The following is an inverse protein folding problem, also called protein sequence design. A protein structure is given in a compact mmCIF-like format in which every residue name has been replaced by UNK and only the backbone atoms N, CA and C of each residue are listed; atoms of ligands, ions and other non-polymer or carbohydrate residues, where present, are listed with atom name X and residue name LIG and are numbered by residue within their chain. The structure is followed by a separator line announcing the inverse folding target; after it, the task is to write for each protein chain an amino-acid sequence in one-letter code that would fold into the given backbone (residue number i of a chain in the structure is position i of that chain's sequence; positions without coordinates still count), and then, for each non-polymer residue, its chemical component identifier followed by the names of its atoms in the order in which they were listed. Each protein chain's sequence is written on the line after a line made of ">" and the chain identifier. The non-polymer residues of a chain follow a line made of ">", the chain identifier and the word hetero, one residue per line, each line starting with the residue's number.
data_IF_103297015078
#
_entry.id   IF_103297015078
#
_cell.length_a   1.000
_cell.length_b   1.000
_cell.length_c   1.000
_cell.angle_alpha   90.00
_cell.angle_beta   90.00
_cell.angle_gamma   90.00
#
_symmetry.space_group_name_H-M   'P 1'
#
loop_
_entity.id
_entity.type
_entity.pdbx_description
1 polymer ?
#
# COMPACT_ATOMS: atom_id res chain seq x y z
N UNK A 1 19.03 -5.12 -9.40
CA UNK A 1 18.22 -5.15 -10.40
C UNK A 1 16.96 -6.13 -10.20
N UNK A 2 16.50 -6.85 -9.16
CA UNK A 2 14.95 -7.39 -9.33
C UNK A 2 13.89 -6.81 -9.26
N UNK A 3 13.50 -5.52 -8.78
CA UNK A 3 12.64 -4.81 -7.93
C UNK A 3 12.45 -3.94 -9.29
N UNK A 4 12.26 -4.32 -10.78
CA UNK A 4 11.26 -3.45 -11.48
C UNK A 4 10.12 -4.04 -11.94
N UNK A 5 9.87 -5.58 -12.14
CA UNK A 5 8.82 -6.23 -12.73
C UNK A 5 7.78 -6.06 -11.84
N UNK A 6 8.22 -5.82 -10.18
CA UNK A 6 6.99 -6.24 -9.29
C UNK A 6 5.82 -5.22 -9.39
N UNK A 7 5.61 -3.91 -10.65
CA UNK A 7 5.45 -3.18 -10.65
C UNK A 7 3.92 -3.56 -11.73
N UNK A 8 4.44 -4.13 -13.12
CA UNK A 8 4.31 -4.89 -13.65
C UNK A 8 3.07 -6.42 -13.56
N UNK A 9 3.64 -7.19 -12.21
CA UNK A 9 2.79 -8.39 -11.87
C UNK A 9 2.16 -7.50 -10.85
N UNK A 10 2.08 -6.51 -9.89
CA UNK A 10 0.86 -6.37 -9.64
C UNK A 10 0.09 -5.81 -9.98
N UNK A 11 0.27 -5.37 -11.61
CA UNK A 11 -1.00 -4.33 -12.11
C UNK A 11 -1.30 -5.38 -12.86
N UNK A 12 -0.84 -6.79 -13.43
CA UNK A 12 -1.25 -7.92 -13.59
C UNK A 12 -2.35 -8.92 -13.04
N UNK A 13 -1.87 -8.90 -11.47
CA UNK A 13 -2.71 -9.58 -10.81
C UNK A 13 -3.93 -8.88 -10.39
N UNK A 14 -3.87 -7.35 -10.06
CA UNK A 14 -5.03 -6.74 -10.08
C UNK A 14 -5.87 -6.97 -11.38
N UNK A 15 -5.33 -6.91 -12.22
CA UNK A 15 -6.11 -7.01 -13.74
C UNK A 15 -6.73 -8.73 -13.37
N UNK A 16 -6.55 -9.46 -13.16
CA UNK A 16 -6.74 -10.43 -12.88
C UNK A 16 -8.18 -10.37 -11.85
N UNK A 17 -7.79 -10.05 -10.45
CA UNK A 17 -8.72 -9.75 -9.37
C UNK A 17 -10.08 -8.83 -9.60
N UNK A 18 -9.84 -7.52 -10.90
CA UNK A 18 -10.64 -6.86 -11.14
C UNK A 18 -12.18 -6.66 -10.98
N UNK A 19 -12.49 -7.98 -11.14
CA UNK A 19 -14.07 -8.55 -10.99
C UNK A 19 -14.81 -8.59 -9.05
N UNK A 20 -13.79 -8.83 -8.40
CA UNK A 20 -13.98 -8.95 -7.10
C UNK A 20 -14.82 -7.14 -7.07
N UNK A 21 -16.59 -7.51 -6.23
CA UNK A 21 -17.07 -6.45 -5.68
C UNK A 21 -16.67 -6.09 -4.92
N UNK A 22 -16.06 -5.00 -4.43
CA UNK A 22 -16.12 -4.11 -3.07
C UNK A 22 -17.31 -3.71 -2.65
N UNK A 23 -17.15 -4.08 -1.19
CA UNK A 23 -18.52 -3.75 -0.37
C UNK A 23 -18.03 -2.95 0.81
N UNK A 24 -18.56 -2.79 1.67
CA UNK A 24 -17.96 -2.31 3.07
C UNK A 24 -17.76 -3.56 3.67
N UNK A 25 -18.25 -3.92 3.73
CA UNK A 25 -17.95 -5.22 4.85
C UNK A 25 -17.55 -6.70 3.89
N UNK A 26 -17.26 -6.65 2.66
CA UNK A 26 -16.30 -7.87 1.79
C UNK A 26 -14.99 -6.93 1.81
N UNK A 27 -14.51 -5.78 1.96
CA UNK A 27 -13.45 -5.26 2.21
C UNK A 27 -12.85 -5.51 3.67
N UNK A 28 -13.80 -5.55 4.70
CA UNK A 28 -13.15 -5.72 5.84
C UNK A 28 -12.77 -7.85 5.87
N UNK A 29 -13.62 -8.50 5.20
CA UNK A 29 -13.35 -9.70 5.34
C UNK A 29 -11.83 -10.03 4.37
N UNK A 30 -12.36 -9.45 2.61
CA UNK A 30 -10.86 -9.28 2.14
C UNK A 30 -9.95 -8.57 2.81
N UNK A 31 -9.64 -8.44 3.88
CA UNK A 31 -8.48 -7.37 4.60
C UNK A 31 -7.59 -8.73 5.53
N UNK A 32 -9.00 -8.96 6.46
CA UNK A 32 -8.67 -10.59 7.59
C UNK A 32 -7.83 -11.44 6.25
N UNK A 33 -8.74 -11.95 5.26
CA UNK A 33 -7.99 -12.86 4.70
C UNK A 33 -6.56 -12.41 4.00
N UNK A 34 -6.51 -11.36 3.60
CA UNK A 34 -5.49 -10.78 2.93
C UNK A 34 -4.21 -11.12 4.11
N UNK A 35 -4.27 -10.56 5.05
CA UNK A 35 -3.48 -10.75 6.74
C UNK A 35 -3.56 -12.06 6.67
N UNK A 36 -3.84 -12.59 6.52
CA UNK A 36 -4.04 -14.64 6.63
C UNK A 36 -3.19 -14.95 5.21
N UNK A 37 -3.58 -14.54 4.14
CA UNK A 37 -2.36 -14.83 3.18
C UNK A 37 -1.50 -14.14 3.20
N UNK A 38 -1.07 -13.37 3.59
CA UNK A 38 0.15 -12.83 3.88
C UNK A 38 1.08 -13.59 4.97
N UNK A 39 0.58 -13.86 6.33
CA UNK A 39 1.42 -14.82 7.06
C UNK A 39 1.20 -15.75 6.95
N UNK A 40 0.36 -16.93 6.27
CA UNK A 40 1.16 -18.08 5.17
C UNK A 40 1.79 -18.12 4.41
N UNK A 41 2.26 -16.61 3.57
CA UNK A 41 2.97 -16.58 2.60
C UNK A 41 4.56 -16.57 3.37
N UNK A 42 4.44 -15.71 4.36
CA UNK A 42 5.50 -15.06 5.13
C UNK A 42 6.22 -16.62 5.52
N UNK A 43 5.50 -17.43 6.05
CA UNK A 43 5.76 -18.96 6.92
C UNK A 43 6.00 -19.77 5.38
N UNK A 44 5.52 -20.17 4.65
CA UNK A 44 5.70 -20.96 3.65
C UNK A 44 7.24 -20.10 3.08
N UNK A 45 7.90 -19.31 3.45
CA UNK A 45 9.29 -18.88 2.48
C UNK A 45 8.88 -18.06 1.41
N UNK A 46 7.58 -17.84 0.78
CA UNK A 46 7.47 -17.50 -0.66
C UNK A 46 7.98 -15.66 -0.60
N UNK A 47 8.14 -15.36 0.66
CA UNK A 47 8.27 -13.89 0.86
C UNK A 47 10.15 -13.83 1.17
N UNK A 48 10.27 -14.94 1.20
CA UNK A 48 11.89 -14.76 1.49
C UNK A 48 12.70 -13.78 0.48
N UNK A 49 12.66 -13.71 -0.96
CA UNK A 49 13.36 -13.36 -1.59
C UNK A 49 13.10 -11.35 -1.31
N UNK A 50 12.27 -11.16 -0.90
CA UNK A 50 11.76 -9.76 -0.67
C UNK A 50 12.58 -9.64 1.02
N UNK A 51 12.45 -10.13 2.10
CA UNK A 51 12.86 -10.24 3.22
C UNK A 51 14.05 -10.05 2.89
N UNK A 52 15.03 -10.74 2.30
CA UNK A 52 16.33 -10.90 2.02
C UNK A 52 16.66 -9.34 0.80
N UNK A 53 16.33 -9.36 0.28
CA UNK A 53 16.50 -7.47 -0.29
C UNK A 53 16.25 -6.75 0.58
N UNK A 54 15.23 -6.71 1.46
CA UNK A 54 14.96 -6.03 2.71
C UNK A 54 16.41 -6.02 3.29
N UNK A 55 17.02 -6.58 4.14
CA UNK A 55 18.44 -6.93 5.04
C UNK A 55 19.59 -6.41 4.51
N UNK A 56 19.55 -6.69 2.98
CA UNK A 56 20.40 -5.98 2.39
C UNK A 56 20.40 -4.29 2.46
N UNK A 57 19.65 -3.64 2.85
CA UNK A 57 19.33 -2.33 3.52
C UNK A 57 19.98 -1.87 4.87
N UNK A 58 19.36 -2.95 5.60
CA UNK A 58 20.21 -3.36 6.46
C UNK A 58 22.19 -3.32 7.12
N UNK A 59 22.51 -3.95 6.38
CA UNK A 59 23.75 -4.18 5.99
C UNK A 59 24.61 -2.77 5.38
N UNK A 60 23.76 -2.20 4.96
CA UNK A 60 24.68 -0.74 4.31
C UNK A 60 23.51 0.22 5.13
N UNK A 61 24.38 0.13 6.28
CA UNK A 61 24.39 1.43 6.92
C UNK A 61 24.37 2.89 7.08
N UNK A 62 24.20 3.13 5.60
CA UNK A 62 23.99 4.62 5.31
C UNK A 62 23.39 5.00 4.89
N UNK A 63 21.62 4.89 5.33
CA UNK A 63 20.53 5.26 4.87
C UNK A 63 19.61 5.22 5.73
N UNK A 64 18.37 6.23 6.35
CA UNK A 64 17.46 6.38 7.01
C UNK A 64 16.86 5.18 6.79
N UNK A 65 16.91 4.40 7.52
CA UNK A 65 15.97 2.74 7.60
C UNK A 65 14.67 2.80 9.20
N UNK A 66 13.91 1.71 8.59
CA UNK A 66 13.32 1.84 9.64
C UNK A 66 13.45 0.42 10.73
N UNK A 67 14.39 -0.17 10.59
CA UNK A 67 15.42 -1.43 10.73
C UNK A 67 14.22 -2.38 11.65
N UNK A 68 13.38 -2.29 10.56
CA UNK A 68 12.02 -3.95 11.07
C UNK A 68 12.41 -4.89 10.44
N UNK A 69 12.43 -6.27 11.18
CA UNK A 69 12.94 -7.18 10.69
C UNK A 69 11.74 -8.29 10.74
N UNK A 70 12.07 -9.00 9.34
CA UNK A 70 10.36 -9.85 8.49
C UNK A 70 10.72 -11.37 8.71
N UNK A 71 12.15 -11.52 9.34
CA UNK A 71 12.32 -12.84 9.58
C UNK A 71 12.00 -13.82 10.55
N UNK A 72 11.10 -13.24 11.57
CA UNK A 72 10.07 -14.22 12.72
C UNK A 72 8.91 -13.90 12.10
N UNK A 73 8.08 -15.19 11.85
CA UNK A 73 7.14 -15.07 11.00
C UNK A 73 5.98 -14.49 12.43
N UNK A 74 6.14 -14.47 13.76
CA UNK A 74 5.10 -14.28 14.66
C UNK A 74 4.90 -12.42 14.47
N UNK A 75 6.48 -11.95 14.27
CA UNK A 75 6.24 -10.61 14.14
C UNK A 75 6.26 -9.68 13.16
N UNK A 76 6.26 -10.65 11.78
CA UNK A 76 5.67 -10.78 11.01
C UNK A 76 4.79 -9.44 10.27
N UNK A 77 3.46 -9.25 10.94
CA UNK A 77 2.20 -8.72 10.86
C UNK A 77 2.12 -7.52 11.15
N UNK A 78 2.56 -7.53 12.95
CA UNK A 78 3.23 -6.54 13.40
C UNK A 78 3.89 -5.27 12.77
N UNK A 79 5.33 -6.07 12.49
CA UNK A 79 6.16 -5.18 11.44
C UNK A 79 5.53 -4.63 10.21
N UNK A 80 4.74 -5.58 9.58
CA UNK A 80 3.99 -4.89 8.51
C UNK A 80 3.04 -3.84 8.16
N UNK A 81 2.38 -3.84 9.26
CA UNK A 81 1.69 -2.54 10.20
C UNK A 81 2.60 -1.54 10.39
N UNK A 82 3.69 -1.48 11.00
CA UNK A 82 4.66 -0.34 11.47
C UNK A 82 4.99 -0.15 10.15
N UNK A 83 5.62 -1.12 9.10
CA UNK A 83 6.08 -0.93 8.12
C UNK A 83 5.09 0.39 7.14
N UNK A 84 4.13 -0.15 7.27
CA UNK A 84 2.39 0.27 6.24
C UNK A 84 2.71 2.60 7.09
N UNK A 85 3.02 1.65 8.58
CA UNK A 85 2.24 3.41 8.72
C UNK A 85 3.61 4.41 9.31
N UNK A 86 4.68 3.87 8.84
CA UNK A 86 5.80 4.82 8.77
C UNK A 86 6.42 5.02 6.98
N UNK A 87 6.18 4.31 6.07
CA UNK A 87 6.36 4.55 4.83
C UNK A 87 5.48 4.64 3.95
N UNK A 88 4.32 3.81 3.91
CA UNK A 88 2.93 4.48 3.77
C UNK A 88 2.42 5.75 3.44
N UNK A 89 2.58 5.73 5.18
CA UNK A 89 1.41 7.14 5.51
C UNK A 89 2.49 7.82 6.21
N UNK A 90 3.80 7.61 5.58
CA UNK A 90 4.67 8.61 6.42
C UNK A 90 4.57 8.94 7.78
N UNK A 91 4.13 8.66 8.73
CA UNK A 91 4.57 8.72 9.91
C UNK A 91 5.73 8.68 11.21
N UNK A 92 6.92 8.55 9.66
CA UNK A 92 8.39 9.04 11.01
C UNK A 92 8.93 9.83 10.38
N UNK A 93 8.98 10.70 11.46
CA UNK A 93 9.21 12.11 11.41
C UNK A 93 10.72 12.07 11.69
N UNK A 94 11.49 11.87 10.96
CA UNK A 94 13.43 11.75 11.05
C UNK A 94 13.52 13.44 10.89
N UNK A 95 12.80 14.27 9.98
CA UNK A 95 13.28 15.53 10.03
C UNK A 95 11.98 16.37 10.10
N UNK A 96 12.08 17.93 10.66
CA UNK A 96 11.10 18.98 10.13
C UNK A 96 10.83 18.80 8.35
N UNK A 97 11.29 18.91 7.36
CA UNK A 97 10.49 18.66 6.43
C UNK A 97 9.54 17.59 6.44
N UNK A 98 9.59 16.31 7.26
CA UNK A 98 8.59 15.49 6.77
C UNK A 98 7.48 15.95 7.54
N UNK A 99 7.06 17.00 8.63
CA UNK A 99 6.14 17.09 8.68
C UNK A 99 5.56 17.81 8.02
N UNK A 100 5.83 18.81 6.94
CA UNK A 100 5.29 19.68 5.92
C UNK A 100 5.44 18.62 5.15
N UNK A 101 5.87 17.23 4.28
CA UNK A 101 5.49 16.37 3.65
C UNK A 101 4.25 15.28 4.17
N UNK A 102 3.77 15.18 5.51
CA UNK A 102 2.78 14.68 6.27
C UNK A 102 1.64 15.68 6.08
N UNK A 103 1.66 16.79 6.33
CA UNK A 103 0.75 17.62 6.22
C UNK A 103 0.21 17.84 4.51
N UNK A 104 0.96 17.89 3.93
CA UNK A 104 0.75 18.38 2.49
C UNK A 104 0.48 17.09 1.49
N UNK A 105 0.95 15.64 1.83
CA UNK A 105 0.81 14.64 0.92
C UNK A 105 0.25 13.65 1.78
N UNK A 106 0.41 13.09 2.99
CA UNK A 106 -0.44 12.32 4.07
C UNK A 106 -1.58 13.10 3.87
N UNK A 107 -1.77 13.87 4.78
CA UNK A 107 -3.09 14.50 5.12
C UNK A 107 -4.10 14.67 3.98
N UNK A 108 -4.08 15.24 2.56
CA UNK A 108 -4.54 14.85 2.18
C UNK A 108 -5.10 13.32 1.27
N UNK A 109 -4.33 12.53 1.80
CA UNK A 109 -3.94 11.30 1.08
C UNK A 109 -5.17 10.38 1.86
N UNK A 110 -5.08 10.82 3.06
CA UNK A 110 -5.98 10.09 4.18
C UNK A 110 -7.10 10.40 3.55
N UNK A 111 -7.69 12.13 3.78
CA UNK A 111 -8.89 12.52 3.59
C UNK A 111 -9.43 11.68 2.21
N UNK A 112 -8.61 11.73 1.04
CA UNK A 112 -9.24 11.06 -0.09
C UNK A 112 -9.49 9.55 0.22
N UNK A 113 -8.81 8.78 0.57
CA UNK A 113 -8.32 7.75 0.86
C UNK A 113 -10.54 7.30 1.57
N UNK A 114 -10.21 7.88 2.71
CA UNK A 114 -11.43 7.94 3.77
C UNK A 114 -13.30 8.00 2.99
N UNK A 115 -13.00 9.15 1.84
CA UNK A 115 -13.88 9.66 0.63
C UNK A 115 -14.04 8.29 -0.07
N UNK A 116 -13.00 7.29 -0.64
CA UNK A 116 -13.13 6.36 -1.58
C UNK A 116 -13.97 5.39 -1.30
N UNK A 117 -13.36 4.85 0.37
CA UNK A 117 -13.66 3.69 1.20
C UNK A 117 -15.49 4.15 1.51
N UNK A 118 -15.40 5.28 1.78
CA UNK A 118 -16.90 5.69 2.15
C UNK A 118 -17.76 5.62 0.90
N UNK A 119 -17.17 5.93 -0.24
CA UNK A 119 -18.24 5.77 -1.73
C UNK A 119 -18.02 4.41 -2.57
N UNK A 120 -17.16 3.70 -1.81
CA UNK A 120 -16.91 2.61 -2.63
C UNK A 120 -18.34 1.36 -3.33
N UNK A 121 -19.56 1.66 -2.99
CA UNK A 121 -20.34 1.24 -3.76
C UNK A 121 -20.95 1.93 -5.07
N UNK A 122 -20.22 3.54 -5.30
CA UNK A 122 -20.19 3.82 -6.37
C UNK A 122 -18.93 3.09 -7.27
N UNK A 123 -18.24 2.65 -7.12
CA UNK A 123 -16.78 2.02 -7.13
C UNK A 123 -17.36 0.99 -8.77
N UNK A 124 -16.76 1.22 -9.88
CA UNK A 124 -16.55 0.59 -10.83
C UNK A 124 -16.15 -0.69 -10.78
N UNK A 125 -15.60 -0.99 -12.42
CA UNK A 125 -13.94 -1.62 -12.34
C UNK A 125 -13.17 -1.11 -12.04
N UNK A 126 -13.43 -0.19 -13.38
CA UNK A 126 -11.95 0.49 -13.06
C UNK A 126 -11.52 0.99 -11.89
N UNK A 127 -12.24 1.31 -11.21
CA UNK A 127 -12.01 1.85 -9.24
C UNK A 127 -11.51 0.87 -8.35
N UNK A 128 -12.19 -0.43 -8.64
CA UNK A 128 -11.68 -1.63 -7.98
C UNK A 128 -11.03 -2.29 -8.63
N UNK A 129 -10.00 -2.12 -9.73
CA UNK A 129 -8.80 -2.34 -10.31
C UNK A 129 -7.49 -1.16 -9.68
N UNK A 130 -7.94 -0.18 -9.69
CA UNK A 130 -6.77 0.51 -9.01
C UNK A 130 -6.81 0.03 -6.97
N UNK A 131 -8.14 0.12 -6.86
CA UNK A 131 -7.75 -0.38 -5.11
C UNK A 131 -7.11 -1.66 -5.12
N UNK A 132 -6.70 -2.45 -5.72
CA UNK A 132 -6.62 -4.09 -5.83
C UNK A 132 -5.04 -3.45 -5.97
N UNK A 133 -5.04 -2.85 -7.22
CA UNK A 133 -3.54 -2.82 -7.19
C UNK A 133 -2.76 -2.36 -6.14
N UNK A 134 -3.52 -1.20 -5.66
CA UNK A 134 -3.11 -0.05 -4.44
C UNK A 134 -2.37 -0.87 -3.28
N UNK A 135 -3.59 -2.45 -3.31
CA UNK A 135 -3.25 -2.94 -2.37
C UNK A 135 -1.72 -3.94 -2.37
N UNK A 136 -1.89 -4.39 -3.40
CA UNK A 136 -1.02 -5.70 -3.89
C UNK A 136 0.48 -4.85 -4.00
N UNK A 137 0.32 -3.79 -4.96
CA UNK A 137 1.65 -2.99 -5.34
C UNK A 137 2.28 -2.87 -3.80
N UNK A 138 0.78 -1.86 -3.02
CA UNK A 138 1.62 -1.28 -1.65
C UNK A 138 2.78 -2.56 -1.15
N UNK A 139 2.21 -3.66 -1.10
CA UNK A 139 2.60 -4.46 0.10
C UNK A 139 4.03 -5.41 -0.40
N UNK A 140 3.93 -5.49 -1.81
CA UNK A 140 5.18 -5.74 -2.50
C UNK A 140 6.53 -5.13 -1.81
N UNK A 141 6.17 -3.59 -2.12
CA UNK A 141 7.46 -2.72 -1.87
C UNK A 141 7.36 -2.30 -0.32
N UNK A 142 6.21 -2.59 0.69
CA UNK A 142 6.00 -2.38 2.01
C UNK A 142 7.02 -3.63 2.60
N UNK A 143 7.15 -4.92 2.32
CA UNK A 143 8.05 -5.62 2.62
C UNK A 143 9.38 -5.83 2.64
N UNK A 144 9.15 -5.33 1.17
CA UNK A 144 11.12 -5.54 0.70
C UNK A 144 11.63 -4.25 0.78
N UNK A 145 11.09 -2.93 0.91
CA UNK A 145 11.86 -1.72 0.98
C UNK A 145 12.08 -1.37 2.91
N UNK A 146 13.10 -1.11 3.33
CA UNK A 146 13.07 -0.53 4.37
C UNK A 146 13.30 1.03 4.24
N UNK A 147 14.03 1.65 3.07
CA UNK A 147 14.39 2.68 2.56
C UNK A 147 13.74 4.09 2.94
N UNK A 148 13.86 5.03 3.68
CA UNK A 148 12.47 5.74 3.67
C UNK A 148 12.70 6.62 2.24
N UNK A 149 13.61 7.02 2.04
CA UNK A 149 13.65 7.66 0.52
C UNK A 149 13.46 7.41 -0.60
N UNK A 150 13.61 5.58 -0.29
CA UNK A 150 13.12 4.81 -1.63
C UNK A 150 11.54 4.91 -1.40
N UNK A 151 11.06 4.84 -0.29
CA UNK A 151 9.14 4.78 0.26
C UNK A 151 8.84 5.93 -0.44
N UNK A 152 9.65 7.24 -0.26
CA UNK A 152 8.83 8.04 -0.41
C UNK A 152 8.28 8.59 -2.10
N UNK A 153 9.03 7.09 -2.74
CA UNK A 153 8.98 7.15 -4.74
C UNK A 153 8.15 6.53 -4.74
N UNK A 154 8.22 5.36 -3.56
CA UNK A 154 7.39 3.72 -4.06
C UNK A 154 6.06 4.62 -3.89
N UNK A 155 5.26 4.93 -3.19
CA UNK A 155 4.60 5.12 -2.48
C UNK A 155 3.68 6.03 -3.29
N UNK A 156 4.07 6.86 -4.19
CA UNK A 156 3.43 8.19 -5.37
C UNK A 156 2.42 7.52 -6.04
N UNK A 157 2.84 5.63 -6.34
CA UNK A 157 1.74 5.21 -7.28
C UNK A 157 0.90 4.48 -6.38
N UNK A 158 0.78 4.47 -5.08
CA UNK A 158 -0.31 3.92 -4.52
C UNK A 158 -0.99 4.96 -3.88
N UNK A 159 -0.63 6.83 -4.10
CA UNK A 159 -1.32 7.90 -3.70
C UNK A 159 -1.71 8.29 -4.97
N UNK A 160 -1.13 8.22 -6.09
CA UNK A 160 -2.00 8.49 -7.63
C UNK A 160 -3.18 7.17 -7.67
N UNK A 161 -3.24 5.99 -7.33
CA UNK A 161 -4.19 5.28 -7.36
C UNK A 161 -5.48 5.66 -7.00
N UNK A 162 -5.34 6.04 -5.67
CA UNK A 162 -6.00 6.67 -4.88
C UNK A 162 -7.05 8.03 -5.18
N UNK A 163 -5.73 8.97 -5.26
CA UNK A 163 -5.97 10.27 -6.15
C UNK A 163 -7.01 10.21 -7.70
N UNK A 164 -7.01 9.10 -8.40
CA UNK A 164 -7.44 9.03 -9.39
C UNK A 164 -8.61 8.34 -9.12
N UNK A 165 -8.79 7.41 -8.13
CA UNK A 165 -10.41 6.85 -7.48
C UNK A 165 -11.04 8.09 -6.91
N UNK A 166 -10.64 8.94 -6.11
CA UNK A 166 -11.35 10.14 -5.67
C UNK A 166 -12.14 10.78 -6.46
N UNK A 167 -11.44 11.73 -7.54
CA UNK A 167 -11.71 12.23 -8.89
C UNK A 167 -12.94 11.37 -9.46
N UNK A 168 -12.77 10.96 -9.88
CA UNK A 168 -13.76 9.87 -10.83
C UNK A 168 -14.88 9.23 -9.45
N UNK A 169 -15.08 9.29 -8.23
CA UNK A 169 -16.36 8.94 -8.24
C UNK A 169 -16.44 9.96 -7.45
N UNK A 170 -16.01 11.21 -7.30
CA UNK A 170 -16.24 12.67 -7.46
C UNK A 170 -17.23 12.90 -8.52
N UNK A 171 -16.65 12.78 -9.93
CA UNK A 171 -16.97 13.27 -11.16
C UNK A 171 -18.26 12.01 -11.48
N UNK A 172 -18.44 10.84 -11.11
CA UNK A 172 -19.59 10.33 -10.96
C UNK A 172 -20.93 10.51 -10.03
N UNK A 173 -20.29 11.42 -9.02
CA UNK A 173 -21.56 11.96 -7.93
C UNK A 173 -21.92 13.14 -8.54
N UNK A 174 -20.92 13.65 -9.26
CA UNK A 174 -21.47 15.01 -9.65
C UNK A 174 -22.80 14.63 -10.90
N UNK A 175 -22.46 14.13 -11.57
CA UNK A 175 -23.09 13.83 -12.79
C UNK A 175 -24.39 12.53 -12.42
N UNK A 176 -24.35 12.11 -11.56
CA UNK A 176 -25.35 11.27 -10.99
C UNK A 176 -26.14 12.17 -9.72
N UNK A 177 -26.37 13.69 -9.67
CA UNK A 177 -26.68 14.91 -8.93
C UNK A 177 -26.85 14.79 -7.44
N UNK A 178 -25.83 13.67 -6.79
CA UNK A 178 -26.05 13.34 -5.77
C UNK A 178 -25.02 14.79 -4.86
N UNK A 179 -25.07 15.13 -4.03
CA UNK A 179 -24.54 16.17 -2.96
C UNK A 179 -23.63 15.54 -2.44
#
# INVERSE_FOLDING_TARGET
>A
MALRPYLGYAFLLALVLWKIKLTKKRIFLFAILYFFALFIANYMGILERLTEYRSGFEEIKGGSTLGLDFSNPVMFIPNFILSTLGQLFGLYITNPLAIILLLIETFPFFMMLKYVIKNIKMADSFIRFLLIFFVIYGSVWLIGNDNLGTAVRLRMYNYFAIYISFFYILNLKKQQGIK
#
